data_IF_201681546260
#
_entry.id   IF_201681546260
#
_cell.length_a   1.000
_cell.length_b   1.000
_cell.length_c   1.000
_cell.angle_alpha   90.00
_cell.angle_beta   90.00
_cell.angle_gamma   90.00
#
_symmetry.space_group_name_H-M   'P 1'
#
loop_
_entity.id
_entity.type
_entity.pdbx_description
1 polymer ?
#
# COMPACT_ATOMS: atom_id res chain seq x y z
N UNK A 1 -24.06 3.37 -24.50
CA UNK A 1 -23.01 2.50 -24.45
C UNK A 1 -23.15 2.11 -23.22
N UNK A 2 -22.36 0.68 -23.25
CA UNK A 2 -22.40 -0.30 -22.26
C UNK A 2 -21.20 0.13 -21.40
N UNK A 3 -21.85 0.28 -20.01
CA UNK A 3 -20.26 0.60 -18.86
C UNK A 3 -19.32 -0.75 -19.13
N UNK A 4 -18.08 -0.99 -19.30
CA UNK A 4 -17.00 -1.67 -19.09
C UNK A 4 -17.20 -2.37 -17.94
N UNK A 5 -17.30 -4.00 -17.35
CA UNK A 5 -17.49 -4.70 -16.62
C UNK A 5 -16.29 -4.15 -15.59
N UNK A 6 -16.58 -4.04 -14.35
CA UNK A 6 -15.67 -3.32 -13.14
C UNK A 6 -14.88 -4.97 -13.23
N UNK A 7 -13.88 -5.68 -13.16
CA UNK A 7 -13.24 -6.78 -12.37
C UNK A 7 -13.53 -7.32 -10.76
N UNK A 8 -13.69 -8.01 -10.57
CA UNK A 8 -13.71 -8.45 -8.77
C UNK A 8 -12.58 -7.88 -8.15
N UNK A 9 -13.07 -7.13 -7.38
CA UNK A 9 -11.89 -6.29 -6.34
C UNK A 9 -11.76 -7.35 -5.13
N UNK A 10 -10.54 -8.24 -4.61
CA UNK A 10 -10.20 -8.59 -3.46
C UNK A 10 -9.89 -7.71 -2.03
N UNK A 11 -11.25 -7.16 -1.67
CA UNK A 11 -11.57 -6.67 -0.05
C UNK A 11 -10.89 -7.19 1.04
N UNK A 12 -9.66 -6.87 1.97
CA UNK A 12 -9.84 -7.75 3.21
C UNK A 12 -9.86 -6.61 4.11
N UNK A 13 -10.72 -7.73 5.14
CA UNK A 13 -10.85 -6.25 6.14
C UNK A 13 -10.25 -6.37 7.39
N UNK A 14 -9.77 -5.02 7.65
CA UNK A 14 -9.38 -4.92 8.79
C UNK A 14 -9.84 -4.44 10.10
N UNK A 15 -9.69 -4.97 11.00
CA UNK A 15 -10.57 -4.87 12.25
C UNK A 15 -10.28 -3.56 13.10
N UNK A 16 -11.27 -2.83 13.71
CA UNK A 16 -11.04 -1.94 14.50
C UNK A 16 -9.58 -1.95 15.69
N UNK A 17 -8.47 -1.13 15.81
CA UNK A 17 -7.62 -1.08 17.11
C UNK A 17 -6.89 -0.57 17.22
N UNK A 18 -5.68 -0.53 18.24
CA UNK A 18 -4.44 0.31 17.88
C UNK A 18 -3.34 0.35 16.85
N UNK A 19 -3.20 1.81 16.47
CA UNK A 19 -2.07 1.27 15.85
C UNK A 19 -0.88 2.43 16.81
N UNK A 20 0.22 1.65 16.70
CA UNK A 20 1.50 2.96 17.04
C UNK A 20 2.14 3.33 15.94
N UNK A 21 2.33 4.44 15.49
CA UNK A 21 2.51 5.37 14.21
C UNK A 21 3.82 6.12 14.70
N UNK A 22 4.71 6.10 14.03
CA UNK A 22 5.41 6.72 14.35
C UNK A 22 7.04 6.92 14.88
N UNK A 23 8.16 7.45 14.98
CA UNK A 23 9.39 7.35 15.55
C UNK A 23 9.60 8.28 17.17
N UNK A 24 9.74 8.00 17.81
CA UNK A 24 10.24 8.58 19.49
C UNK A 24 11.46 9.57 18.62
N UNK A 25 11.15 10.70 18.79
CA UNK A 25 12.17 12.19 18.21
C UNK A 25 13.58 11.67 19.36
N UNK A 26 13.54 11.11 21.15
CA UNK A 26 15.06 10.40 21.26
C UNK A 26 15.15 9.18 20.78
N UNK A 27 14.47 8.82 19.73
CA UNK A 27 15.39 7.07 19.12
C UNK A 27 16.10 7.89 17.78
N UNK A 28 15.39 8.80 17.36
CA UNK A 28 16.01 9.23 15.63
C UNK A 28 17.56 9.45 16.24
N UNK A 29 18.61 9.88 17.15
CA UNK A 29 20.17 9.32 17.34
C UNK A 29 20.21 8.01 17.19
N UNK A 30 19.67 6.93 17.55
CA UNK A 30 20.19 5.61 17.67
C UNK A 30 19.77 5.30 15.83
N UNK A 31 18.60 5.60 15.22
CA UNK A 31 18.22 5.46 14.38
C UNK A 31 19.34 5.68 13.39
N UNK A 32 19.77 6.80 13.16
CA UNK A 32 20.97 7.29 12.13
C UNK A 32 22.05 7.10 12.29
N UNK A 33 22.41 5.93 13.52
CA UNK A 33 24.22 5.55 13.78
C UNK A 33 23.49 4.05 13.27
N UNK A 34 22.59 3.35 13.40
CA UNK A 34 22.03 1.90 12.91
C UNK A 34 22.27 1.90 11.61
N UNK A 35 21.76 2.77 10.67
CA UNK A 35 21.78 3.09 9.48
C UNK A 35 23.02 4.04 8.64
N UNK A 36 24.31 4.18 9.68
CA UNK A 36 25.00 5.11 9.49
C UNK A 36 25.60 4.80 7.40
N UNK A 37 25.40 3.52 7.16
CA UNK A 37 25.95 3.26 5.93
C UNK A 37 25.07 3.47 4.90
N UNK A 38 24.08 3.68 4.91
CA UNK A 38 22.73 4.33 4.00
C UNK A 38 22.72 6.02 3.73
N UNK A 39 23.59 6.78 4.89
CA UNK A 39 23.68 8.02 4.32
C UNK A 39 23.12 9.03 4.58
N UNK A 40 21.54 7.87 5.41
CA UNK A 40 20.03 8.81 5.76
C UNK A 40 20.60 9.53 6.61
N UNK A 41 20.07 11.07 5.90
CA UNK A 41 19.80 11.80 6.92
C UNK A 41 18.67 12.17 8.00
N UNK A 42 19.31 12.68 9.24
CA UNK A 42 18.78 12.77 10.25
C UNK A 42 17.07 13.10 10.25
N UNK A 43 16.81 14.46 9.50
CA UNK A 43 15.96 15.04 8.86
C UNK A 43 14.70 14.03 8.04
N UNK A 44 14.82 13.08 7.79
CA UNK A 44 14.32 11.90 6.87
C UNK A 44 13.38 11.27 8.23
N UNK A 45 14.47 10.82 9.11
CA UNK A 45 13.86 10.20 10.37
C UNK A 45 13.11 11.04 11.66
N UNK A 46 13.26 12.41 11.02
CA UNK A 46 12.36 13.40 11.76
C UNK A 46 10.95 13.51 10.96
N UNK A 47 10.89 13.17 10.27
CA UNK A 47 9.76 13.28 9.37
C UNK A 47 8.44 12.29 9.85
N UNK A 48 9.08 11.19 9.91
CA UNK A 48 8.27 10.12 11.14
C UNK A 48 7.51 10.26 12.18
N UNK A 49 8.21 11.64 13.01
CA UNK A 49 8.23 11.82 14.51
C UNK A 49 6.94 13.00 14.99
N UNK A 50 5.47 13.14 15.52
CA UNK A 50 6.44 12.03 17.02
C UNK A 50 5.62 11.00 16.38
N UNK A 51 5.99 9.96 17.19
CA UNK A 51 4.75 8.47 17.77
C UNK A 51 4.17 8.78 18.46
N UNK A 52 3.15 8.65 17.50
CA UNK A 52 1.34 8.74 18.02
C UNK A 52 0.73 7.47 18.40
N UNK A 53 0.01 7.14 19.39
CA UNK A 53 -0.50 5.83 19.66
C UNK A 53 -2.29 6.33 19.11
N UNK A 54 -3.01 5.67 18.14
CA UNK A 54 -4.07 5.77 17.40
C UNK A 54 -5.19 4.60 17.68
N UNK A 55 -6.43 4.99 17.64
CA UNK A 55 -7.65 3.70 17.64
C UNK A 55 -7.91 3.99 16.28
N UNK A 56 -7.77 3.52 15.45
CA UNK A 56 -8.09 3.39 14.16
C UNK A 56 -9.32 2.29 14.20
N UNK A 57 -10.72 2.63 13.39
CA UNK A 57 -11.89 2.07 13.11
C UNK A 57 -11.83 1.18 12.16
N UNK A 58 -12.74 0.33 11.96
CA UNK A 58 -12.94 -0.92 11.28
C UNK A 58 -13.07 -0.37 9.83
N UNK A 59 -12.36 -0.85 8.86
CA UNK A 59 -12.39 -0.63 7.29
C UNK A 59 -12.45 -1.83 6.55
N UNK A 60 -12.41 -1.67 5.00
CA UNK A 60 -11.51 -2.25 4.03
C UNK A 60 -10.87 -1.86 3.62
N UNK A 61 -10.27 -2.96 2.38
CA UNK A 61 -8.67 -2.28 1.83
C UNK A 61 -8.34 -3.21 0.56
N UNK A 62 -8.11 -2.79 -0.68
CA UNK A 62 -7.83 -3.95 -1.36
C UNK A 62 -6.75 -4.76 -0.71
N UNK A 63 -6.77 -6.82 -1.02
CA UNK A 63 -5.89 -6.81 -0.50
C UNK A 63 -4.31 -6.52 -1.22
N UNK A 64 -4.50 -6.05 -2.95
CA UNK A 64 -2.95 -5.76 -3.63
C UNK A 64 -3.48 -4.51 -3.97
N UNK A 65 -2.33 -4.06 -4.64
CA UNK A 65 -2.50 -2.78 -5.31
C UNK A 65 -3.20 -2.96 -6.58
N UNK A 66 -3.92 -1.63 -6.93
CA UNK A 66 -4.73 -2.12 -8.28
C UNK A 66 -4.13 -2.34 -9.46
N UNK A 67 -4.59 -3.62 -9.59
CA UNK A 67 -3.70 -3.98 -11.25
C UNK A 67 -4.55 -2.95 -12.52
N UNK A 68 -3.54 -3.62 -13.82
CA UNK A 68 -4.20 -2.58 -14.90
C UNK A 68 -5.09 -3.20 -15.31
N UNK A 69 -5.67 -4.62 -15.40
CA UNK A 69 -6.44 -4.83 -15.46
C UNK A 69 -7.87 -4.48 -15.44
N UNK A 70 -7.69 -4.14 -13.65
CA UNK A 70 -8.46 -3.81 -13.29
C UNK A 70 -9.06 -1.77 -13.05
N UNK A 71 -7.93 -1.43 -13.62
CA UNK A 71 -7.84 -0.15 -13.91
C UNK A 71 -8.13 0.08 -15.57
N UNK A 72 -8.17 -1.03 -16.47
CA UNK A 72 -8.33 -0.92 -17.64
C UNK A 72 -9.82 -0.26 -18.30
N UNK A 73 -11.15 -0.82 -17.45
CA UNK A 73 -12.36 -0.46 -17.59
C UNK A 73 -12.55 1.07 -17.33
N UNK A 74 -12.00 1.39 -16.35
CA UNK A 74 -11.77 3.14 -15.95
C UNK A 74 -11.21 4.12 -16.59
N UNK A 75 -10.32 3.47 -17.59
CA UNK A 75 -9.73 4.17 -18.32
C UNK A 75 -10.17 4.53 -19.60
N UNK A 76 -10.96 3.34 -20.30
CA UNK A 76 -11.93 2.88 -21.30
C UNK A 76 -13.08 4.41 -21.32
N UNK A 77 -13.08 4.36 -19.82
CA UNK A 77 -14.64 5.06 -19.91
C UNK A 77 -14.74 6.94 -19.86
N UNK A 78 -13.00 6.94 -19.26
CA UNK A 78 -12.72 8.43 -19.17
C UNK A 78 -11.76 8.85 -20.34
N UNK A 79 -11.76 7.83 -21.04
CA UNK A 79 -10.90 8.43 -22.37
C UNK A 79 -9.47 8.49 -21.77
N UNK A 80 -8.94 8.08 -21.08
CA UNK A 80 -7.72 7.78 -20.52
C UNK A 80 -6.45 6.96 -21.38
N UNK A 81 -5.31 7.17 -21.61
CA UNK A 81 -4.34 6.42 -22.60
C UNK A 81 -4.40 4.68 -21.58
N UNK A 82 -4.55 3.56 -22.13
CA UNK A 82 -4.74 2.39 -21.26
C UNK A 82 -2.94 1.96 -21.31
N UNK A 83 -3.24 0.89 -20.14
CA UNK A 83 -2.07 0.16 -20.05
C UNK A 83 -2.27 -1.01 -20.44
N UNK A 84 -1.55 -2.04 -20.68
CA UNK A 84 -1.76 -3.86 -21.18
C UNK A 84 -3.08 -3.99 -19.78
N UNK A 85 -4.03 -4.72 -19.91
CA UNK A 85 -4.76 -5.48 -19.35
C UNK A 85 -4.32 -6.66 -18.54
N UNK A 86 -3.39 -6.76 -17.36
CA UNK A 86 -2.74 -7.57 -16.71
C UNK A 86 -2.89 -7.31 -15.54
N UNK A 87 -2.19 -8.51 -14.56
CA UNK A 87 -2.12 -8.46 -13.02
C UNK A 87 -0.84 -7.46 -12.54
N UNK A 88 -0.40 -6.71 -13.44
CA UNK A 88 0.87 -5.80 -12.93
C UNK A 88 0.00 -4.98 -11.91
N UNK A 89 0.53 -4.16 -11.42
CA UNK A 89 0.38 -2.79 -10.83
C UNK A 89 -0.22 -1.51 -11.62
N UNK A 90 -1.12 -1.10 -11.49
CA UNK A 90 -0.81 0.47 -12.44
C UNK A 90 -0.26 1.19 -11.74
N UNK A 91 0.66 1.66 -12.75
CA UNK A 91 1.64 2.87 -12.33
C UNK A 91 0.72 4.38 -13.25
N UNK A 92 1.97 5.32 -12.82
CA UNK A 92 1.99 6.96 -13.61
C UNK A 92 0.39 7.22 -13.09
N UNK A 93 -0.29 7.12 -12.19
CA UNK A 93 -1.26 7.78 -12.08
C UNK A 93 -1.18 8.73 -11.32
N UNK A 94 -1.92 9.96 -10.77
CA UNK A 94 -1.56 10.80 -10.04
C UNK A 94 -2.76 10.54 -9.05
N UNK A 95 -2.76 11.66 -8.12
CA UNK A 95 -3.62 11.46 -6.70
C UNK A 95 -5.17 11.65 -7.38
N UNK A 96 -5.11 12.94 -8.40
CA UNK A 96 -6.79 13.30 -8.47
C UNK A 96 -7.15 12.50 -9.20
N UNK A 97 -6.41 11.27 -10.31
CA UNK A 97 -7.00 10.18 -11.14
C UNK A 97 -7.37 8.75 -10.45
N UNK A 98 -6.53 9.09 -9.51
CA UNK A 98 -6.83 7.87 -8.36
C UNK A 98 -7.93 8.12 -7.89
N UNK A 99 -7.95 9.22 -6.75
CA UNK A 99 -9.56 9.42 -6.04
C UNK A 99 -11.07 9.20 -7.21
N UNK A 100 -10.79 10.08 -8.68
CA UNK A 100 -11.59 9.69 -9.34
C UNK A 100 -11.95 8.16 -9.57
N UNK A 101 -10.95 7.40 -10.02
CA UNK A 101 -11.25 5.73 -10.06
C UNK A 101 -11.76 5.42 -8.66
N UNK A 102 -11.60 5.55 -7.95
CA UNK A 102 -12.09 5.10 -6.04
C UNK A 102 -13.76 6.04 -6.81
N UNK A 103 -14.25 6.96 -6.75
CA UNK A 103 -15.64 7.17 -7.00
C UNK A 103 -16.22 6.38 -8.24
N UNK A 104 -15.46 6.21 -9.24
CA UNK A 104 -16.04 5.04 -10.05
C UNK A 104 -16.09 3.61 -10.10
N UNK A 105 -15.18 3.28 -9.28
CA UNK A 105 -15.66 2.01 -8.16
C UNK A 105 -16.89 1.85 -7.31
N UNK A 106 -17.24 3.08 -6.90
CA UNK A 106 -17.94 3.32 -5.85
C UNK A 106 -19.41 3.37 -6.47
N UNK A 107 -19.42 4.10 -7.57
CA UNK A 107 -20.34 3.91 -8.49
C UNK A 107 -20.99 2.29 -9.26
N UNK A 108 -20.01 1.59 -9.13
CA UNK A 108 -20.02 0.47 -10.12
C UNK A 108 -20.41 -0.76 -9.13
N UNK A 109 -20.43 -0.35 -7.46
CA UNK A 109 -20.36 -1.69 -6.23
C UNK A 109 -21.64 -1.47 -5.59
N UNK A 110 -21.47 -0.18 -5.75
CA UNK A 110 -22.32 0.55 -4.72
C UNK A 110 -21.79 0.74 -2.82
N UNK A 111 -20.57 0.27 -2.98
CA UNK A 111 -20.07 0.68 -1.55
C UNK A 111 -19.20 2.63 -1.96
N UNK A 112 -18.84 2.29 -0.60
CA UNK A 112 -18.31 3.62 -0.23
C UNK A 112 -16.80 3.27 -0.74
N UNK A 113 -15.81 4.22 -1.69
CA UNK A 113 -14.77 3.49 -2.14
C UNK A 113 -13.46 5.11 -2.07
N UNK A 114 -12.82 5.10 -1.55
CA UNK A 114 -11.84 5.99 -1.73
C UNK A 114 -10.62 5.76 -1.46
N UNK A 115 -9.46 5.75 -1.42
CA UNK A 115 -8.12 6.45 -1.06
C UNK A 115 -7.67 6.03 0.27
N UNK A 116 -6.80 4.80 0.65
CA UNK A 116 -6.84 4.73 2.36
C UNK A 116 -6.18 6.14 2.59
N UNK A 117 -6.12 6.43 4.02
CA UNK A 117 -5.36 7.67 4.99
C UNK A 117 -4.19 6.77 5.18
N UNK A 118 -3.09 7.73 5.18
CA UNK A 118 -1.93 7.06 6.07
C UNK A 118 -1.94 5.71 7.05
N UNK A 119 -2.56 6.55 8.25
CA UNK A 119 -3.37 5.74 8.65
C UNK A 119 -4.22 4.61 8.72
N UNK A 120 -4.53 4.32 7.99
CA UNK A 120 -5.17 2.85 7.67
C UNK A 120 -4.20 2.51 6.86
N UNK A 121 -2.95 2.91 6.02
CA UNK A 121 -2.35 2.22 5.60
C UNK A 121 -1.71 1.37 5.98
N UNK A 122 -0.95 1.99 6.89
CA UNK A 122 0.02 1.86 7.92
C UNK A 122 -0.65 0.63 9.22
N UNK A 123 -2.16 1.21 9.64
CA UNK A 123 -2.73 -0.43 10.26
C UNK A 123 -2.95 -1.44 9.24
N UNK A 124 -3.37 -1.17 8.05
CA UNK A 124 -3.36 -2.84 7.06
C UNK A 124 -1.96 -3.22 6.98
N UNK A 125 -0.88 -2.67 6.93
CA UNK A 125 0.34 -2.84 6.75
C UNK A 125 0.95 -3.93 8.35
N UNK A 126 0.67 -3.31 9.09
CA UNK A 126 1.73 -3.38 10.68
C UNK A 126 0.77 -4.32 11.09
N UNK A 127 -0.54 -3.99 11.42
CA UNK A 127 -1.35 -4.56 12.61
C UNK A 127 -1.40 -4.02 14.34
N UNK A 128 -1.27 -4.67 15.36
CA UNK A 128 -1.77 -4.53 16.60
C UNK A 128 -0.53 -4.11 17.01
N UNK A 129 1.11 -4.62 16.25
CA UNK A 129 2.00 -4.21 17.15
C UNK A 129 3.02 -3.76 16.65
N UNK A 130 4.26 -3.32 17.07
CA UNK A 130 5.31 -2.47 16.60
C UNK A 130 6.57 -3.28 15.86
N UNK A 131 6.02 -4.01 15.06
CA UNK A 131 6.90 -4.91 13.83
C UNK A 131 7.36 -3.74 12.39
N UNK A 132 8.21 -4.26 12.25
CA UNK A 132 8.84 -3.43 11.98
C UNK A 132 8.86 -3.38 10.04
N UNK A 133 8.66 -4.59 9.68
CA UNK A 133 8.14 -4.81 7.80
C UNK A 133 6.78 -5.91 8.31
N UNK A 134 5.93 -5.02 7.42
CA UNK A 134 4.34 -6.14 7.30
C UNK A 134 4.40 -7.92 8.08
N UNK A 135 5.68 -8.23 7.13
CA UNK A 135 5.84 -9.65 8.05
C UNK A 135 6.31 -9.98 9.21
N UNK A 136 6.84 -8.94 9.56
CA UNK A 136 7.64 -9.76 11.03
C UNK A 136 8.78 -7.85 11.19
N UNK A 137 9.84 -8.61 12.34
CA UNK A 137 10.63 -7.48 12.47
C UNK A 137 11.64 -8.12 11.57
N UNK A 138 12.42 -9.01 10.94
CA UNK A 138 13.59 -9.42 10.43
C UNK A 138 13.23 -8.77 9.03
N UNK A 139 14.09 -8.18 8.25
CA UNK A 139 14.20 -7.92 7.02
C UNK A 139 14.34 -9.57 5.99
N UNK A 140 13.53 -9.56 5.04
CA UNK A 140 13.69 -10.78 3.88
C UNK A 140 13.61 -10.01 2.64
N UNK A 141 14.37 -9.57 2.00
CA UNK A 141 14.40 -9.50 0.28
C UNK A 141 13.74 -10.13 -0.79
N UNK A 142 13.03 -11.79 0.18
CA UNK A 142 12.30 -12.49 -0.40
C UNK A 142 10.82 -12.29 -0.51
N UNK A 143 10.39 -11.09 0.58
CA UNK A 143 9.25 -10.69 0.63
C UNK A 143 8.24 -9.27 0.10
N UNK A 144 9.23 -8.80 -0.73
CA UNK A 144 8.96 -7.54 -1.60
C UNK A 144 9.61 -7.31 -2.90
N UNK A 145 8.98 -7.12 -3.34
CA UNK A 145 10.09 -6.24 -5.15
C UNK A 145 10.85 -4.93 -4.80
N UNK A 146 11.70 -5.40 -4.15
CA UNK A 146 12.59 -4.45 -3.97
C UNK A 146 13.76 -3.82 -4.67
N UNK A 147 14.76 -3.03 -4.67
CA UNK A 147 15.59 -2.62 -6.03
C UNK A 147 16.43 -3.94 -5.65
N UNK A 148 16.79 -4.89 -4.46
CA UNK A 148 17.53 -5.84 -4.35
C UNK A 148 17.15 -7.15 -5.23
N UNK A 149 15.69 -7.24 -5.52
CA UNK A 149 15.17 -7.91 -6.18
C UNK A 149 15.78 -8.35 -7.37
N UNK A 150 16.68 -7.36 -8.25
CA UNK A 150 16.86 -6.87 -8.99
C UNK A 150 15.93 -7.19 -10.68
N UNK A 151 14.42 -6.97 -10.42
CA UNK A 151 13.31 -7.34 -11.65
C UNK A 151 14.19 -6.30 -12.19
N UNK A 152 13.97 -5.06 -11.79
CA UNK A 152 13.95 -3.80 -12.80
C UNK A 152 12.31 -3.48 -13.49
N UNK A 153 11.38 -3.68 -12.23
CA UNK A 153 9.97 -3.56 -12.78
C UNK A 153 9.38 -4.04 -11.89
N UNK A 154 7.76 -3.45 -12.25
CA UNK A 154 6.95 -4.26 -11.51
C UNK A 154 6.39 -5.61 -11.92
N UNK A 155 5.85 -6.30 -10.82
CA UNK A 155 5.96 -7.91 -11.45
C UNK A 155 3.97 -7.86 -10.90
N UNK A 156 3.38 -9.28 -11.40
CA UNK A 156 1.94 -9.30 -11.03
C UNK A 156 1.78 -9.24 -9.58
N UNK A 157 0.38 -8.41 -9.17
CA UNK A 157 0.57 -8.58 -7.70
C UNK A 157 0.35 -9.88 -6.15
N UNK A 158 0.46 -9.45 -5.73
CA UNK A 158 0.53 -10.84 -4.63
C UNK A 158 1.87 -11.99 -5.19
N UNK A 159 2.53 -11.53 -5.66
CA UNK A 159 3.82 -12.32 -5.93
C UNK A 159 4.70 -12.69 -5.11
N UNK A 160 4.44 -12.16 -4.03
CA UNK A 160 5.40 -12.50 -2.69
C UNK A 160 4.12 -12.79 -1.37
N UNK A 161 3.62 -13.56 -1.62
CA UNK A 161 2.64 -13.42 -0.90
C UNK A 161 3.27 -14.40 0.80
N UNK A 162 4.62 -14.47 0.92
CA UNK A 162 5.46 -14.72 2.65
C UNK A 162 5.66 -13.13 2.77
N UNK A 163 5.29 -11.80 2.00
CA UNK A 163 5.14 -10.53 2.66
C UNK A 163 4.07 -9.97 2.92
N UNK A 164 3.15 -11.33 3.03
CA UNK A 164 1.43 -10.47 3.73
C UNK A 164 1.72 -10.10 5.20
N UNK A 165 1.27 -8.89 5.19
CA UNK A 165 0.56 -8.26 6.64
C UNK A 165 -0.12 -9.19 7.61
N UNK A 166 -0.32 -8.77 8.81
CA UNK A 166 -1.16 -9.26 9.47
C UNK A 166 -3.02 -10.00 9.21
N UNK A 167 -3.22 -9.17 8.51
CA UNK A 167 -4.50 -9.14 7.94
C UNK A 167 -4.36 -9.74 6.77
N UNK A 168 -3.81 -9.87 6.06
CA UNK A 168 -3.31 -10.86 4.80
C UNK A 168 -3.15 -9.95 3.23
N UNK A 169 -3.08 -8.41 3.79
CA UNK A 169 -2.63 -7.52 2.74
C UNK A 169 -1.47 -7.52 2.22
N UNK A 170 -1.23 -7.78 0.89
CA UNK A 170 0.19 -7.86 0.19
C UNK A 170 0.98 -6.70 -0.12
N UNK A 171 2.19 -6.82 -1.01
CA UNK A 171 2.48 -5.81 -1.67
C UNK A 171 2.89 -4.48 -0.75
N UNK A 172 2.94 -4.34 0.47
CA UNK A 172 2.69 -3.85 1.50
C UNK A 172 4.12 -2.77 1.51
N UNK A 173 5.28 -3.22 1.17
CA UNK A 173 6.61 -2.95 1.51
C UNK A 173 7.35 -3.07 0.27
N UNK A 174 6.91 -2.79 -0.90
CA UNK A 174 7.37 -2.21 -2.37
C UNK A 174 6.92 -3.24 -3.63
N UNK A 175 6.57 -2.36 -4.46
CA UNK A 175 5.80 -3.11 -5.60
C UNK A 175 7.33 -2.82 -6.74
N UNK A 176 8.44 -2.20 -6.82
CA UNK A 176 9.19 -1.73 -8.00
C UNK A 176 10.32 -0.75 -7.36
#
# INVERSE_FOLDING_TARGET
>A
MTRAALPDIDWVTVPAGALVRGTDERDVPGLVRDHADLDIPADWFLKECPRVELTVPQFAISRTTVTRAQWAPFAQDQGLAGQPADDHPVTGVDWKTATEYCAWVADHTGLSVRLPSETEWERAARGDDTRVYPWGDRFDDAHANLLTAGIGGTVPVGSFPSGAGPFGTVDMAGEG
#
